data_IF_050616359717
#
_entry.id   IF_050616359717
#
_cell.length_a   1.000
_cell.length_b   1.000
_cell.length_c   1.000
_cell.angle_alpha   90.00
_cell.angle_beta   90.00
_cell.angle_gamma   90.00
#
_symmetry.space_group_name_H-M   'P 1'
#
loop_
_entity.id
_entity.type
_entity.pdbx_description
1 polymer ?
#
# COMPACT_ATOMS: atom_id res chain seq x y z
N UNK A 1 5.82 7.70 19.88
CA UNK A 1 4.92 6.56 19.21
C UNK A 1 4.25 8.01 18.38
N UNK A 2 4.07 7.83 17.13
CA UNK A 2 3.90 9.15 16.79
C UNK A 2 2.24 8.17 15.65
N UNK A 3 1.03 9.14 15.46
CA UNK A 3 0.14 8.84 15.13
C UNK A 3 0.20 9.53 13.40
N UNK A 4 -0.08 8.85 12.56
CA UNK A 4 0.31 9.79 11.20
C UNK A 4 -0.56 9.60 10.46
N UNK A 5 -0.94 10.92 10.14
CA UNK A 5 -2.68 11.10 9.22
C UNK A 5 -1.80 11.98 8.02
N UNK A 6 -2.35 11.60 6.45
CA UNK A 6 -2.14 12.56 5.63
C UNK A 6 -3.62 12.95 5.24
N UNK A 7 -4.16 14.55 4.49
CA UNK A 7 -4.99 14.96 4.23
C UNK A 7 -5.30 14.06 2.73
N UNK A 8 -4.36 13.57 2.28
CA UNK A 8 -4.38 13.74 0.56
C UNK A 8 -5.25 11.69 0.82
N UNK A 9 -5.38 11.37 2.04
CA UNK A 9 -5.97 9.78 1.38
C UNK A 9 -7.16 9.75 3.14
N UNK A 10 -8.25 9.41 2.66
CA UNK A 10 -9.15 9.23 3.02
C UNK A 10 -9.00 8.77 4.17
N UNK A 11 -9.94 9.41 5.42
CA UNK A 11 -9.93 9.11 7.08
C UNK A 11 -9.50 7.12 6.93
N UNK A 12 -9.20 6.85 8.24
CA UNK A 12 -10.12 5.48 8.40
C UNK A 12 -10.98 5.06 8.39
N UNK A 13 -12.01 4.18 8.04
CA UNK A 13 -12.81 3.63 8.03
C UNK A 13 -13.25 2.67 9.12
N UNK A 14 -12.42 2.72 10.23
CA UNK A 14 -12.68 1.96 11.46
C UNK A 14 -11.66 2.12 12.31
N UNK A 15 -11.36 1.51 13.36
CA UNK A 15 -10.64 1.78 15.07
C UNK A 15 -9.12 1.61 14.37
N UNK A 16 -8.39 2.36 13.76
CA UNK A 16 -7.18 2.27 13.18
C UNK A 16 -6.40 3.64 13.02
N UNK A 17 -4.55 3.55 12.99
CA UNK A 17 -4.49 5.01 12.11
C UNK A 17 -3.71 4.48 11.05
N UNK A 18 -3.71 5.75 9.98
CA UNK A 18 -3.29 5.41 8.52
C UNK A 18 -1.54 4.87 8.66
N UNK A 19 -1.35 5.10 9.74
CA UNK A 19 0.10 4.93 10.50
C UNK A 19 0.53 4.92 11.37
N UNK A 20 1.66 4.59 12.09
CA UNK A 20 2.04 4.87 13.16
C UNK A 20 4.04 4.89 12.87
N UNK A 21 4.50 5.76 13.97
CA UNK A 21 5.90 5.70 13.38
C UNK A 21 6.49 5.38 15.17
N UNK A 22 7.60 4.21 15.20
CA UNK A 22 7.82 4.18 16.49
C UNK A 22 9.29 3.50 16.26
N UNK A 23 10.35 3.83 16.75
CA UNK A 23 11.57 3.24 16.92
C UNK A 23 12.30 3.47 15.88
N UNK A 24 12.26 4.63 14.75
CA UNK A 24 12.27 4.65 13.80
C UNK A 24 11.84 4.20 12.36
N UNK A 25 10.57 3.31 12.69
CA UNK A 25 10.15 2.84 11.93
C UNK A 25 8.62 3.49 11.54
N UNK A 26 8.13 3.17 10.65
CA UNK A 26 6.82 3.56 10.08
C UNK A 26 5.97 2.46 9.53
N UNK A 27 5.07 2.48 10.60
CA UNK A 27 3.95 0.80 10.06
C UNK A 27 2.77 1.34 9.77
N UNK A 28 2.80 1.01 8.06
CA UNK A 28 1.30 1.70 7.52
C UNK A 28 0.47 0.48 7.27
N UNK A 29 -0.70 1.17 8.19
CA UNK A 29 -1.95 0.07 7.71
C UNK A 29 -1.85 -0.43 6.57
N UNK A 30 -3.06 -1.47 6.37
CA UNK A 30 -3.10 -2.06 5.27
C UNK A 30 -4.13 -1.30 4.15
N UNK A 31 -3.78 -0.89 3.10
CA UNK A 31 -4.44 0.20 2.22
C UNK A 31 -5.06 -0.43 0.88
N UNK A 32 -5.88 -0.65 0.95
CA UNK A 32 -6.87 -0.70 -0.27
C UNK A 32 -7.34 0.02 -1.55
N UNK A 33 -7.04 -0.19 -2.78
CA UNK A 33 -7.45 1.12 -3.26
C UNK A 33 -8.36 1.98 -3.57
N UNK A 34 -9.42 1.99 -2.80
CA UNK A 34 -10.84 2.75 -3.08
C UNK A 34 -11.34 2.49 -4.45
N UNK A 35 -12.38 3.15 -4.83
CA UNK A 35 -12.68 3.24 -5.78
C UNK A 35 -12.25 3.84 -7.02
N UNK A 36 -12.09 3.45 -8.17
CA UNK A 36 -12.68 4.43 -9.25
C UNK A 36 -12.76 5.81 -9.66
N UNK A 37 -12.00 6.71 -10.21
CA UNK A 37 -12.19 7.70 -10.44
C UNK A 37 -13.53 8.16 -11.42
N UNK A 38 -14.44 8.85 -11.79
CA UNK A 38 -15.62 8.59 -12.56
C UNK A 38 -14.86 9.03 -13.58
N UNK A 39 -15.34 8.21 -14.54
CA UNK A 39 -14.64 7.72 -16.20
C UNK A 39 -13.47 7.27 -16.05
N UNK A 40 -12.89 6.83 -14.75
CA UNK A 40 -11.88 5.79 -14.90
C UNK A 40 -12.63 4.44 -15.22
N UNK A 41 -11.35 3.71 -15.93
CA UNK A 41 -12.15 2.29 -16.09
C UNK A 41 -11.54 1.11 -14.92
N UNK A 42 -11.91 0.29 -14.58
CA UNK A 42 -11.34 -0.50 -13.04
C UNK A 42 -10.71 -1.72 -13.60
N UNK A 43 -9.81 -1.90 -13.26
CA UNK A 43 -8.63 -2.69 -13.67
C UNK A 43 -8.07 -3.08 -12.41
N UNK A 44 -7.78 -4.60 -12.35
CA UNK A 44 -6.48 -5.37 -11.77
C UNK A 44 -5.20 -4.07 -11.55
N UNK A 45 -4.75 -3.55 -12.26
CA UNK A 45 -3.50 -2.88 -12.85
C UNK A 45 -3.88 -1.24 -11.74
N UNK A 46 -4.88 -0.82 -12.17
CA UNK A 46 -5.53 0.14 -11.70
C UNK A 46 -5.43 0.24 -10.08
N UNK A 47 -6.37 -0.52 -9.28
CA UNK A 47 -6.06 -1.36 -7.87
C UNK A 47 -4.37 -0.86 -7.41
N UNK A 48 -3.85 -1.80 -7.85
CA UNK A 48 -2.52 -2.33 -7.72
C UNK A 48 -1.81 -0.84 -7.49
N UNK A 49 -1.86 0.31 -8.75
CA UNK A 49 -1.41 1.35 -8.54
C UNK A 49 -1.86 2.56 -7.69
N UNK A 50 -3.08 2.55 -7.50
CA UNK A 50 -4.13 3.23 -6.74
C UNK A 50 -3.76 3.03 -4.93
N UNK A 51 -3.52 1.87 -4.87
CA UNK A 51 -3.06 1.22 -3.28
C UNK A 51 -1.74 1.94 -3.18
N UNK A 52 -0.56 1.68 -4.15
CA UNK A 52 0.73 2.28 -3.61
C UNK A 52 0.16 3.34 -3.94
N UNK A 53 -0.34 4.46 -4.40
CA UNK A 53 -0.36 5.90 -4.57
C UNK A 53 -1.15 6.16 -3.38
N UNK A 54 -1.83 5.68 -2.57
CA UNK A 54 -1.96 6.32 -1.37
C UNK A 54 -1.07 6.01 -0.23
N UNK A 55 -0.24 4.62 -0.34
CA UNK A 55 1.30 4.69 0.18
C UNK A 55 1.82 5.56 0.62
N UNK A 56 2.11 6.25 -0.56
CA UNK A 56 2.87 7.11 -1.32
C UNK A 56 2.78 7.89 -0.10
N UNK A 57 1.47 8.69 -0.61
CA UNK A 57 0.89 10.01 0.67
C UNK A 57 0.64 9.72 2.47
N UNK A 58 0.81 8.73 2.34
CA UNK A 58 0.64 8.36 3.85
C UNK A 58 2.09 8.52 4.52
N UNK A 59 3.40 7.73 4.19
CA UNK A 59 4.81 7.55 3.92
C UNK A 59 5.03 9.24 3.94
N UNK A 60 4.57 10.21 2.78
CA UNK A 60 5.49 11.61 2.72
C UNK A 60 4.75 12.32 3.85
N UNK A 61 3.30 12.16 4.46
CA UNK A 61 3.16 12.39 5.78
C UNK A 61 4.42 12.49 6.64
N UNK A 62 4.58 10.98 6.61
CA UNK A 62 6.05 10.71 7.99
C UNK A 62 7.26 10.87 7.50
N UNK A 63 7.68 11.63 6.23
CA UNK A 63 9.27 12.28 5.92
C UNK A 63 9.15 11.40 5.21
N UNK A 64 8.70 10.37 4.69
CA UNK A 64 9.21 9.03 3.97
C UNK A 64 8.89 9.04 2.66
N UNK A 65 9.67 8.00 1.67
CA UNK A 65 9.44 7.41 0.37
C UNK A 65 9.23 5.97 -0.25
N UNK A 66 8.76 5.83 -0.97
CA UNK A 66 8.81 4.01 -1.28
C UNK A 66 10.34 3.91 -1.31
N UNK A 67 11.15 4.44 -1.51
CA UNK A 67 12.58 3.95 -1.17
C UNK A 67 12.65 3.77 0.18
N UNK A 68 11.88 4.57 1.05
CA UNK A 68 12.20 4.08 2.57
C UNK A 68 11.72 2.81 3.20
N UNK A 69 11.22 1.99 2.60
CA UNK A 69 10.13 1.13 2.16
C UNK A 69 11.35 -0.30 2.83
N UNK A 70 10.95 -1.49 4.07
CA UNK A 70 11.83 -2.31 4.18
C UNK A 70 11.01 -3.14 4.28
N UNK A 71 9.59 -3.33 4.05
CA UNK A 71 8.83 -4.34 3.83
C UNK A 71 7.59 -4.53 3.05
N UNK A 72 7.07 -5.36 2.49
CA UNK A 72 6.32 -5.29 2.00
C UNK A 72 4.75 -6.51 1.69
N UNK A 73 4.22 -6.06 2.31
CA UNK A 73 3.06 -7.28 2.25
C UNK A 73 1.86 -7.06 1.30
N UNK A 74 1.64 -7.99 0.57
CA UNK A 74 0.49 -7.83 -0.72
C UNK A 74 -0.54 -8.80 -0.27
N UNK A 75 -1.82 -8.58 -0.15
CA UNK A 75 -2.26 -9.34 0.06
C UNK A 75 -3.62 -8.90 -1.52
N UNK A 76 -3.66 -10.69 -1.73
CA UNK A 76 -3.92 -10.69 -3.45
C UNK A 76 -5.70 -11.84 -3.56
N UNK A 77 -6.66 -11.32 -4.10
CA UNK A 77 -7.51 -11.91 -4.61
C UNK A 77 -7.00 -12.37 -5.74
N UNK A 78 -7.28 -14.07 -5.06
CA UNK A 78 -6.58 -14.80 -7.17
C UNK A 78 -5.40 -15.09 -7.43
N UNK A 79 -4.82 -16.34 -6.88
CA UNK A 79 -3.12 -16.65 -7.04
C UNK A 79 -2.69 -16.31 -8.33
N UNK A 80 -3.66 -16.63 -9.19
CA UNK A 80 -3.22 -16.93 -10.92
C UNK A 80 -2.90 -14.75 -11.25
N UNK A 81 -2.94 -13.96 -10.43
CA UNK A 81 -3.01 -12.60 -10.57
C UNK A 81 -1.79 -12.42 -10.13
N UNK A 82 -0.79 -13.48 -9.71
CA UNK A 82 1.09 -13.32 -9.13
C UNK A 82 1.20 -12.25 -10.69
N UNK A 83 1.42 -13.18 -11.68
CA UNK A 83 2.50 -12.46 -12.41
C UNK A 83 2.33 -10.92 -13.00
N UNK A 84 1.02 -10.57 -13.14
CA UNK A 84 0.31 -9.43 -13.33
C UNK A 84 0.96 -8.53 -12.12
N UNK A 85 0.77 -8.88 -11.29
CA UNK A 85 0.89 -7.75 -9.91
C UNK A 85 2.46 -7.90 -9.41
N UNK A 86 3.63 -8.68 -10.12
CA UNK A 86 4.51 -8.79 -9.69
C UNK A 86 5.61 -7.39 -11.00
N UNK A 87 4.54 -7.32 -12.08
CA UNK A 87 5.18 -6.35 -12.98
C UNK A 87 5.18 -5.26 -12.61
N UNK A 88 3.61 -5.13 -12.58
CA UNK A 88 3.62 -3.77 -11.61
C UNK A 88 4.01 -3.33 -10.45
N UNK A 89 4.51 -4.23 -9.87
CA UNK A 89 5.48 -4.04 -8.41
C UNK A 89 6.58 -3.30 -8.96
N UNK A 90 7.16 -4.50 -9.50
CA UNK A 90 8.50 -4.00 -10.35
C UNK A 90 9.08 -2.59 -11.16
N UNK A 91 7.31 -2.15 -11.62
CA UNK A 91 7.61 -0.71 -12.14
C UNK A 91 7.50 0.54 -11.31
N UNK A 92 6.53 -0.02 -10.29
CA UNK A 92 6.51 1.12 -9.31
C UNK A 92 7.79 1.59 -8.23
N UNK A 93 8.55 -0.44 -7.84
CA UNK A 93 9.48 -0.49 -6.88
C UNK A 93 10.86 -0.17 -7.60
N UNK A 94 11.12 -0.04 -9.06
CA UNK A 94 12.68 0.18 -9.99
C UNK A 94 13.60 -0.72 -9.41
N UNK A 95 14.49 -0.63 -9.16
CA UNK A 95 15.80 -1.13 -8.47
C UNK A 95 15.53 -1.68 -6.93
N UNK A 96 14.71 -0.92 -6.30
CA UNK A 96 14.53 -1.00 -4.95
C UNK A 96 13.69 -2.11 -4.59
N UNK A 97 14.28 -2.91 -3.71
CA UNK A 97 13.89 -4.76 -3.89
C UNK A 97 13.47 -4.87 -2.06
N UNK A 98 12.35 -4.33 -1.49
CA UNK A 98 12.44 -4.26 -0.14
C UNK A 98 12.03 -6.21 0.15
N UNK A 99 12.11 -6.27 1.34
CA UNK A 99 11.77 -7.97 1.56
C UNK A 99 10.05 -7.99 1.50
N UNK A 100 9.47 -9.20 0.80
CA UNK A 100 7.92 -8.99 0.33
C UNK A 100 7.26 -10.40 0.40
N UNK A 101 6.15 -10.61 1.18
CA UNK A 101 5.28 -11.59 0.86
C UNK A 101 3.59 -11.12 -0.03
N UNK A 102 3.70 -12.26 -0.41
CA UNK A 102 2.59 -12.14 -1.36
C UNK A 102 1.60 -13.00 -0.78
N UNK A 103 0.04 -12.67 -0.46
CA UNK A 103 -0.47 -13.46 0.44
C UNK A 103 -1.93 -13.45 -0.55
N UNK A 104 -1.80 -15.31 -0.99
CA UNK A 104 -3.29 -15.37 -1.40
C UNK A 104 -4.45 -15.34 -0.35
N UNK A 105 -5.51 -14.50 -0.58
CA UNK A 105 -6.51 -14.57 0.16
C UNK A 105 -7.65 -14.40 -0.32
N UNK A 106 -8.84 -15.65 0.27
CA UNK A 106 -9.91 -15.76 -0.73
C UNK A 106 -10.90 -14.49 -1.24
N UNK A 107 -11.30 -12.92 -0.22
CA UNK A 107 -11.54 -12.14 -0.45
C UNK A 107 -10.93 -11.13 0.03
N UNK A 108 -11.63 -10.40 -0.43
CA UNK A 108 -10.95 -8.45 0.52
C UNK A 108 -12.30 -7.34 0.89
N UNK A 109 -12.16 -6.58 1.86
CA UNK A 109 -13.14 -5.53 1.50
C UNK A 109 -13.89 -5.05 0.27
N UNK A 110 -15.19 -4.18 0.31
CA UNK A 110 -15.45 -4.08 -0.60
C UNK A 110 -15.38 -4.54 -2.18
N UNK A 111 -14.78 -6.25 -2.33
CA UNK A 111 -14.31 -6.45 -3.46
C UNK A 111 -13.31 -6.42 -4.17
N UNK A 112 -12.43 -5.48 -3.22
CA UNK A 112 -11.17 -5.30 -4.17
C UNK A 112 -10.29 -6.37 -3.99
N UNK A 113 -9.19 -6.65 -5.20
CA UNK A 113 -8.49 -7.68 -5.41
C UNK A 113 -7.11 -7.26 -5.19
N UNK A 114 -6.66 -6.50 -4.29
CA UNK A 114 -5.55 -6.17 -3.66
C UNK A 114 -5.09 -5.44 -2.46
N UNK A 115 -4.27 -5.22 -1.44
CA UNK A 115 -4.34 -4.68 -0.14
C UNK A 115 -2.97 -4.59 -0.33
N UNK A 116 -2.20 -3.68 0.35
CA UNK A 116 -0.95 -2.92 0.57
C UNK A 116 -0.51 -3.09 2.14
N UNK A 117 0.61 -3.45 2.59
CA UNK A 117 0.64 -3.05 4.26
C UNK A 117 2.42 -2.77 4.10
N UNK A 118 2.70 -2.15 4.59
CA UNK A 118 4.00 -1.71 4.55
C UNK A 118 4.93 -1.71 5.69
N UNK A 119 6.41 -1.47 5.81
CA UNK A 119 6.66 -1.19 7.32
C UNK A 119 8.27 -0.19 6.71
N UNK A 120 8.56 1.23 6.41
CA UNK A 120 9.34 2.06 6.04
C UNK A 120 10.48 2.30 7.51
N UNK A 121 11.27 2.40 6.97
CA UNK A 121 12.63 2.85 7.88
C UNK A 121 13.01 4.78 7.66
N UNK A 122 12.99 5.44 8.79
CA UNK A 122 12.93 6.62 8.57
C UNK A 122 14.17 7.04 8.84
N UNK A 123 14.79 7.75 7.86
CA UNK A 123 16.31 8.14 7.85
C UNK A 123 16.31 9.87 8.37
N UNK A 124 17.09 9.99 9.50
CA UNK A 124 17.47 11.22 9.74
C UNK A 124 18.30 11.96 8.90
#
# INVERSE_FOLDING_TARGET
MKFIQSPKVPAPAGHYSQAVEAGGLVFVSGVLPGKPAEGETESFERQVRASFAQCTNILAAAGCSLSNVVQCTAYLVGVERWPEFNAIYADIMGDHKPARAVVPVPELHYGFLIEIQLVAEKKN
#
